data_IF_763090364877
#
_entry.id   IF_763090364877
#
_cell.length_a   1.000
_cell.length_b   1.000
_cell.length_c   1.000
_cell.angle_alpha   90.00
_cell.angle_beta   90.00
_cell.angle_gamma   90.00
#
_symmetry.space_group_name_H-M   'P 1'
#
loop_
_entity.id
_entity.type
_entity.pdbx_description
1 polymer ?
#
# COMPACT_ATOMS: atom_id res chain seq x y z
N UNK A 1 2.18 46.00 17.38
CA UNK A 1 3.08 44.92 17.14
C UNK A 1 2.08 43.98 17.47
N UNK A 2 1.51 43.12 16.82
CA UNK A 2 0.59 41.86 17.77
C UNK A 2 1.70 40.72 17.59
N UNK A 3 1.77 39.88 18.16
CA UNK A 3 2.87 38.52 17.88
C UNK A 3 1.72 37.83 17.19
N UNK A 4 3.03 37.26 16.18
CA UNK A 4 2.57 36.13 15.55
C UNK A 4 1.64 35.74 14.49
N UNK A 5 1.36 36.67 13.46
CA UNK A 5 0.18 35.70 12.42
C UNK A 5 0.67 34.57 12.42
N UNK A 6 -0.59 33.57 12.78
CA UNK A 6 -0.25 31.96 12.89
C UNK A 6 0.00 31.21 11.52
N UNK A 7 -0.24 31.75 10.43
CA UNK A 7 0.41 31.51 9.12
C UNK A 7 1.19 31.27 9.02
N UNK A 8 2.22 32.65 9.52
CA UNK A 8 3.66 32.41 9.25
C UNK A 8 4.51 31.28 10.15
N UNK A 9 3.92 30.69 10.89
CA UNK A 9 4.42 29.29 12.04
C UNK A 9 4.03 28.34 11.01
N UNK A 10 3.18 27.48 10.10
CA UNK A 10 3.11 26.91 9.33
C UNK A 10 3.52 27.06 8.01
N UNK A 11 3.52 28.23 7.61
CA UNK A 11 4.07 28.40 6.67
C UNK A 11 4.94 29.63 5.42
N UNK A 12 5.80 29.78 6.93
CA UNK A 12 7.24 30.54 6.86
C UNK A 12 8.26 30.38 5.82
N UNK A 13 8.31 29.16 5.15
CA UNK A 13 9.04 28.73 4.46
C UNK A 13 8.14 27.33 3.33
N UNK A 14 9.00 27.11 2.06
CA UNK A 14 8.06 26.24 1.00
C UNK A 14 8.20 24.88 2.02
N UNK A 15 9.66 24.31 2.52
CA UNK A 15 9.60 23.05 2.80
C UNK A 15 8.64 23.49 4.07
N UNK A 16 8.39 23.92 5.05
CA UNK A 16 7.65 23.68 6.22
C UNK A 16 6.18 23.64 5.40
N UNK A 17 5.57 24.49 4.81
CA UNK A 17 4.42 24.25 4.30
C UNK A 17 4.27 22.82 3.50
N UNK A 18 5.05 22.30 2.61
CA UNK A 18 5.02 21.02 2.05
C UNK A 18 4.93 19.98 3.74
N UNK A 19 5.69 19.91 4.25
CA UNK A 19 5.17 19.19 5.45
C UNK A 19 3.96 19.71 5.97
N UNK A 20 3.64 20.13 6.54
CA UNK A 20 2.20 20.99 7.09
C UNK A 20 1.44 19.91 6.13
N UNK A 21 1.54 20.21 4.77
CA UNK A 21 0.16 19.48 4.09
C UNK A 21 0.44 18.12 4.14
N UNK A 22 1.53 18.01 4.03
CA UNK A 22 1.90 16.40 3.89
C UNK A 22 1.10 15.66 5.26
N UNK A 23 1.25 16.46 6.26
CA UNK A 23 0.69 15.50 7.61
C UNK A 23 -0.89 16.13 7.38
N UNK A 24 -1.14 16.94 6.99
CA UNK A 24 -2.96 17.56 6.65
C UNK A 24 -3.29 16.09 5.73
N UNK A 25 -2.32 15.85 4.59
CA UNK A 25 -2.89 15.06 3.74
C UNK A 25 -3.04 13.45 4.13
N UNK A 26 -2.61 13.35 5.56
CA UNK A 26 -3.04 11.79 6.29
C UNK A 26 -4.12 12.22 7.54
N UNK A 27 -4.34 13.86 7.53
CA UNK A 27 -5.83 13.75 8.72
C UNK A 27 -5.22 13.68 10.09
N UNK A 28 -4.02 13.63 9.76
CA UNK A 28 -3.25 13.28 11.74
C UNK A 28 -3.36 14.97 12.30
N UNK A 29 -3.86 16.29 11.88
CA UNK A 29 -3.99 17.40 12.51
C UNK A 29 -5.16 18.03 11.69
N UNK A 30 -5.87 17.50 11.82
CA UNK A 30 -7.33 17.93 11.66
C UNK A 30 -7.80 18.91 12.74
N UNK A 31 -8.29 19.90 13.92
CA UNK A 31 -8.43 21.07 12.73
C UNK A 31 -6.96 21.85 13.36
N UNK A 32 -6.08 21.38 13.79
CA UNK A 32 -4.99 22.61 14.24
C UNK A 32 -4.56 23.22 13.46
N UNK A 33 -4.11 23.04 11.59
CA UNK A 33 -3.16 23.66 10.49
C UNK A 33 -4.28 24.42 9.83
N UNK A 34 -6.04 24.15 10.01
CA UNK A 34 -7.11 25.08 9.65
C UNK A 34 -7.58 26.01 10.04
N UNK A 35 -8.13 26.03 11.55
CA UNK A 35 -8.14 27.43 12.43
C UNK A 35 -7.51 28.45 11.87
N UNK A 36 -6.23 28.56 11.72
CA UNK A 36 -5.33 29.91 11.75
C UNK A 36 -6.00 30.62 10.30
N UNK A 37 -6.25 29.99 9.19
CA UNK A 37 -6.44 30.83 8.29
C UNK A 37 -8.10 30.98 7.73
N UNK A 38 -8.69 30.14 8.58
CA UNK A 38 -10.48 30.59 8.85
C UNK A 38 -10.96 31.59 9.99
N UNK A 39 -9.91 32.03 10.74
CA UNK A 39 -9.76 33.26 11.22
C UNK A 39 -9.61 34.75 10.49
N UNK A 40 -8.79 34.26 9.63
CA UNK A 40 -9.02 35.60 8.87
C UNK A 40 -9.51 35.97 7.70
N UNK A 41 -9.46 35.12 7.17
CA UNK A 41 -10.80 34.55 5.76
C UNK A 41 -10.90 33.64 5.58
N UNK A 42 -12.56 33.50 5.40
CA UNK A 42 -13.28 31.93 5.42
C UNK A 42 -13.13 31.74 4.00
N UNK A 43 -12.51 32.00 2.99
CA UNK A 43 -12.30 31.60 1.38
C UNK A 43 -10.59 30.57 1.63
N UNK A 44 -10.15 31.19 2.62
CA UNK A 44 -8.51 30.32 2.62
C UNK A 44 -9.08 28.59 3.60
N UNK A 45 -9.86 28.79 4.12
CA UNK A 45 -10.44 26.96 4.56
C UNK A 45 -10.83 26.38 2.99
N UNK A 46 -11.43 27.02 2.22
CA UNK A 46 -12.08 26.29 1.01
C UNK A 46 -10.73 25.64 0.40
N UNK A 47 -9.47 26.17 0.04
CA UNK A 47 -8.23 25.58 -0.50
C UNK A 47 -7.95 24.09 0.55
N UNK A 48 -7.90 24.18 1.69
CA UNK A 48 -7.61 22.78 2.70
C UNK A 48 -8.74 21.29 2.44
N UNK A 49 -10.06 22.27 2.31
CA UNK A 49 -11.31 21.48 2.13
C UNK A 49 -10.86 20.68 0.43
N UNK A 50 -11.03 21.32 -0.37
CA UNK A 50 -10.44 20.64 -1.42
C UNK A 50 -8.91 19.74 -1.57
N UNK A 51 -8.16 20.19 -1.26
CA UNK A 51 -6.90 19.60 -0.93
C UNK A 51 -7.36 18.27 -0.27
N UNK A 52 -7.96 18.11 0.89
CA UNK A 52 -8.21 16.76 1.45
C UNK A 52 -9.60 16.63 0.65
N UNK A 53 -10.39 16.66 0.19
CA UNK A 53 -11.33 15.96 -0.94
C UNK A 53 -10.24 15.14 -1.78
N UNK A 54 -9.62 15.62 -2.81
CA UNK A 54 -8.87 15.53 -3.85
C UNK A 54 -7.37 14.22 -3.41
N UNK A 55 -7.29 14.83 -2.27
CA UNK A 55 -6.22 14.01 -1.46
C UNK A 55 -6.94 12.42 -1.69
N UNK A 56 -8.08 12.12 -0.41
CA UNK A 56 -8.63 11.19 -0.30
C UNK A 56 -9.14 10.45 -1.23
N UNK A 57 -10.04 11.31 -2.16
CA UNK A 57 -11.04 10.38 -3.34
C UNK A 57 -9.91 9.83 -3.96
N UNK A 58 -8.72 11.09 -4.82
CA UNK A 58 -8.02 10.14 -6.27
C UNK A 58 -7.16 10.16 -5.53
N UNK A 59 -6.06 10.70 -4.66
CA UNK A 59 -4.61 10.19 -4.51
C UNK A 59 -4.20 8.89 -3.98
N UNK A 60 -4.88 9.04 -2.46
CA UNK A 60 -5.38 7.79 -1.83
C UNK A 60 -5.96 6.67 -2.88
N UNK A 61 -6.88 6.54 -3.35
CA UNK A 61 -7.51 5.78 -3.94
C UNK A 61 -6.43 5.03 -5.01
N UNK A 62 -5.83 5.86 -6.00
CA UNK A 62 -4.82 5.51 -7.06
C UNK A 62 -3.86 4.69 -6.29
N UNK A 63 -3.40 5.40 -4.67
CA UNK A 63 -2.03 4.94 -4.47
C UNK A 63 -2.48 2.92 -3.97
N UNK A 64 -3.76 2.86 -2.94
CA UNK A 64 -4.56 2.12 -2.86
C UNK A 64 -4.60 1.17 -4.11
N UNK A 65 -4.71 1.28 -5.57
CA UNK A 65 -5.00 0.75 -6.72
C UNK A 65 -3.36 -0.27 -6.99
N UNK A 66 -2.64 0.78 -7.35
CA UNK A 66 -1.53 0.40 -7.62
C UNK A 66 -0.80 -0.69 -6.61
N UNK A 67 -0.79 -0.63 -5.92
CA UNK A 67 -0.36 -1.58 -4.70
C UNK A 67 -1.14 -2.63 -4.24
N UNK A 68 -2.41 -2.67 -4.70
CA UNK A 68 -3.06 -4.15 -4.66
C UNK A 68 -2.85 -4.45 -6.37
N UNK A 69 -2.81 -3.94 -7.15
CA UNK A 69 -2.37 -4.60 -8.80
C UNK A 69 -1.42 -5.08 -8.33
N UNK A 70 -0.29 -5.02 -7.61
CA UNK A 70 1.55 -5.19 -7.26
C UNK A 70 1.45 -6.13 -6.62
N UNK A 71 0.92 -6.41 -5.57
CA UNK A 71 0.47 -7.11 -4.41
C UNK A 71 0.06 -8.54 -5.07
N UNK A 72 -1.69 -8.67 -6.20
CA UNK A 72 -1.97 -9.83 -6.28
C UNK A 72 -1.73 -10.02 -7.45
N UNK A 73 -0.38 -9.31 -8.43
CA UNK A 73 0.14 -10.15 -9.25
C UNK A 73 0.93 -11.21 -8.89
N UNK A 74 1.87 -10.73 -7.54
CA UNK A 74 2.94 -11.33 -6.85
C UNK A 74 2.07 -12.70 -5.81
N UNK A 75 1.04 -12.17 -5.30
CA UNK A 75 0.37 -13.45 -4.27
C UNK A 75 -0.22 -14.51 -5.27
N UNK A 76 -1.09 -13.77 -6.02
CA UNK A 76 -1.85 -15.14 -7.73
C UNK A 76 0.14 -16.24 -7.78
N UNK A 77 0.81 -15.51 -8.39
CA UNK A 77 1.89 -16.44 -8.76
C UNK A 77 3.02 -17.31 -7.94
N UNK A 78 2.54 -17.07 -6.99
CA UNK A 78 2.86 -17.37 -5.53
C UNK A 78 1.81 -18.67 -5.21
N UNK A 79 0.81 -18.54 -5.26
CA UNK A 79 -0.54 -19.53 -4.77
C UNK A 79 0.03 -20.41 -6.01
N UNK A 80 0.22 -20.55 -7.08
CA UNK A 80 -0.07 -21.19 -8.26
C UNK A 80 1.17 -21.86 -8.28
N UNK A 81 2.06 -20.76 -8.08
CA UNK A 81 3.53 -21.93 -7.77
C UNK A 81 3.48 -22.77 -6.68
N UNK A 82 3.11 -22.44 -6.33
CA UNK A 82 3.32 -23.44 -4.49
C UNK A 82 2.56 -24.43 -4.94
N UNK A 83 1.10 -24.27 -5.61
CA UNK A 83 0.22 -26.09 -6.57
C UNK A 83 1.05 -26.20 -7.08
N UNK A 84 1.19 -25.66 -7.94
CA UNK A 84 2.31 -26.62 -8.95
C UNK A 84 3.57 -27.50 -8.34
N UNK A 85 4.37 -26.56 -7.50
CA UNK A 85 5.34 -27.47 -6.74
C UNK A 85 4.78 -29.08 -6.02
N UNK A 86 3.67 -28.66 -5.54
CA UNK A 86 2.85 -29.58 -4.70
C UNK A 86 2.79 -30.70 -5.57
N UNK A 87 2.30 -30.37 -6.58
CA UNK A 87 1.59 -31.74 -7.93
C UNK A 87 2.77 -32.03 -8.53
N UNK A 88 3.93 -31.50 -8.82
CA UNK A 88 5.03 -32.46 -9.66
C UNK A 88 5.79 -32.97 -8.65
N UNK A 89 5.82 -32.59 -6.89
CA UNK A 89 6.58 -33.52 -5.90
C UNK A 89 5.93 -34.89 -6.05
N UNK A 90 4.25 -34.40 -5.88
CA UNK A 90 3.71 -35.73 -5.91
C UNK A 90 3.99 -37.20 -7.10
N UNK A 91 3.85 -36.51 -8.01
CA UNK A 91 4.00 -36.96 -9.57
C UNK A 91 5.42 -38.04 -9.41
N UNK A 92 6.32 -36.92 -9.20
CA UNK A 92 7.86 -37.55 -8.91
C UNK A 92 8.05 -38.69 -8.16
N UNK A 93 7.28 -38.38 -7.01
CA UNK A 93 7.32 -39.24 -5.85
C UNK A 93 6.62 -40.82 -6.06
N UNK A 94 5.72 -40.54 -6.56
CA UNK A 94 4.83 -41.60 -7.57
C UNK A 94 5.53 -42.52 -8.08
N UNK A 95 6.04 -41.76 -9.36
CA UNK A 95 7.27 -42.62 -10.24
C UNK A 95 8.06 -43.04 -9.74
N UNK A 96 8.75 -42.48 -8.99
CA UNK A 96 9.84 -43.30 -8.05
C UNK A 96 9.06 -44.65 -7.30
N UNK A 97 8.11 -44.74 -6.67
CA UNK A 97 7.34 -45.72 -5.93
C UNK A 97 7.58 -47.00 -7.11
N UNK A 98 6.76 -46.42 -8.58
CA UNK A 98 6.51 -47.24 -9.12
C UNK A 98 7.65 -48.30 -9.94
N UNK A 99 8.67 -47.59 -10.38
CA UNK A 99 9.56 -47.65 -10.54
C UNK A 99 10.45 -49.15 -9.70
N UNK A 100 10.72 -48.63 -8.48
CA UNK A 100 10.67 -49.31 -7.18
C UNK A 100 10.34 -51.07 -7.13
N UNK A 101 9.06 -50.37 -7.32
CA UNK A 101 7.96 -51.49 -7.79
C UNK A 101 8.48 -52.55 -8.56
N UNK A 102 8.06 -52.03 -9.56
CA UNK A 102 8.91 -53.33 -11.36
C UNK A 102 9.98 -53.78 -11.29
N UNK A 103 11.32 -53.37 -10.52
CA UNK A 103 12.80 -53.48 -10.14
C UNK A 103 12.35 -54.49 -8.92
N UNK A 104 11.91 -54.34 -7.89
CA UNK A 104 11.40 -55.02 -6.87
C UNK A 104 11.00 -56.65 -7.36
N UNK A 105 10.00 -56.68 -7.48
CA UNK A 105 8.98 -57.82 -8.11
C UNK A 105 10.35 -58.41 -9.53
N UNK A 106 10.99 -58.34 -10.13
CA UNK A 106 11.56 -58.13 -11.11
C UNK A 106 12.87 -58.98 -10.21
N UNK A 107 13.35 -58.92 -8.95
CA UNK A 107 14.45 -59.70 -8.40
C UNK A 107 13.64 -61.03 -7.40
N UNK A 108 12.39 -60.92 -7.01
CA UNK A 108 11.85 -62.02 -6.62
C UNK A 108 11.63 -63.04 -7.02
N UNK A 109 11.27 -62.72 -8.82
CA UNK A 109 11.45 -64.02 -9.89
C UNK A 109 11.94 -64.67 -10.09
N UNK A 110 13.20 -64.49 -9.31
CA UNK A 110 14.54 -65.48 -9.85
C UNK A 110 15.50 -66.05 -8.82
#
# INVERSE_FOLDING_TARGET
NRPDSQGSTYFSNLHDAVLHLLVLHSTANNPDVMMPAYSDYRLNALFFIIFVIIGIYWIQNIVTAVVYRAFRGYFLSSIINSQLRRRIAVRASFEILKQRMTYGGLIETR
#
